data_IF_131519607409
#
_entry.id   IF_131519607409
#
_cell.length_a   1.000
_cell.length_b   1.000
_cell.length_c   1.000
_cell.angle_alpha   90.00
_cell.angle_beta   90.00
_cell.angle_gamma   90.00
#
_symmetry.space_group_name_H-M   'P 1'
#
loop_
_entity.id
_entity.type
_entity.pdbx_description
1 polymer ?
#
# COMPACT_ATOMS: atom_id res chain seq x y z
N UNK A 1 1.47 10.31 1.96
CA UNK A 1 1.42 9.82 0.74
C UNK A 1 -0.38 10.67 0.26
N UNK A 2 -0.29 10.45 -1.03
CA UNK A 2 -1.87 11.19 -2.18
C UNK A 2 -2.54 9.46 -1.94
N UNK A 3 -3.32 9.46 -1.50
CA UNK A 3 -4.49 8.06 -1.56
C UNK A 3 -5.56 8.69 -2.17
N UNK A 4 -6.14 7.43 -3.09
CA UNK A 4 -7.33 8.10 -3.91
C UNK A 4 -8.29 6.88 -3.49
N UNK A 5 -8.83 7.18 -3.21
CA UNK A 5 -10.81 6.36 -2.72
C UNK A 5 -11.28 5.88 -3.99
N UNK A 6 -11.46 4.54 -4.44
CA UNK A 6 -12.13 4.17 -5.72
C UNK A 6 -13.21 3.06 -4.89
N UNK A 7 -14.99 3.62 -5.71
CA UNK A 7 -15.86 3.10 -5.54
C UNK A 7 -15.64 1.83 -5.54
N UNK A 8 -16.23 0.76 -4.90
CA UNK A 8 -16.40 -0.79 -5.33
C UNK A 8 -16.90 -1.26 -6.26
N UNK A 9 -17.96 -0.41 -6.49
CA UNK A 9 -19.11 -0.52 -8.05
C UNK A 9 -18.23 -0.67 -9.21
N UNK A 10 -17.16 0.19 -9.00
CA UNK A 10 -16.51 0.42 -10.46
C UNK A 10 -15.88 -1.13 -10.94
N UNK A 11 -16.45 -2.01 -11.25
CA UNK A 11 -16.00 -3.31 -11.02
C UNK A 11 -14.68 -3.93 -11.92
N UNK A 12 -14.05 -2.89 -12.64
CA UNK A 12 -12.82 -3.04 -13.17
C UNK A 12 -11.81 -2.91 -12.30
N UNK A 13 -11.90 -2.03 -11.38
CA UNK A 13 -10.85 -1.60 -10.85
C UNK A 13 -9.34 -2.74 -9.99
N UNK A 14 -9.72 -4.17 -10.05
CA UNK A 14 -8.77 -5.09 -9.87
C UNK A 14 -7.96 -5.31 -10.57
N UNK A 15 -6.72 -4.47 -10.79
CA UNK A 15 -5.64 -5.06 -11.90
C UNK A 15 -5.55 -6.64 -11.84
N UNK A 16 -5.21 -7.07 -13.53
CA UNK A 16 -5.50 -8.66 -13.82
C UNK A 16 -3.57 -8.38 -12.90
N UNK A 17 -2.98 -9.57 -11.95
CA UNK A 17 -2.05 -9.67 -11.79
C UNK A 17 -1.51 -8.89 -10.24
N UNK A 18 -2.09 -8.13 -9.58
CA UNK A 18 -2.63 -7.54 -7.88
C UNK A 18 -2.23 -8.74 -7.35
N UNK A 19 -1.32 -8.95 -6.81
CA UNK A 19 -0.89 -10.30 -5.68
C UNK A 19 -1.50 -9.04 -3.88
N UNK A 20 -1.90 -10.47 -2.89
CA UNK A 20 -2.24 -9.94 -1.87
C UNK A 20 -1.01 -9.82 -1.26
N UNK A 21 -0.80 -9.38 -0.38
CA UNK A 21 0.07 -8.83 0.37
C UNK A 21 -0.17 -9.10 1.92
N UNK A 22 0.73 -9.00 3.31
CA UNK A 22 0.84 -8.61 4.77
C UNK A 22 1.95 -7.53 4.81
N UNK A 23 2.73 -7.25 3.71
CA UNK A 23 3.53 -5.95 3.88
C UNK A 23 2.91 -4.72 3.50
N UNK A 24 3.32 -3.66 4.95
CA UNK A 24 2.49 -2.52 4.74
C UNK A 24 1.14 -2.33 5.82
N UNK A 25 1.33 -0.96 6.34
CA UNK A 25 0.13 -0.98 7.38
C UNK A 25 -1.05 -1.16 6.44
N UNK A 26 -2.02 -1.96 6.84
CA UNK A 26 -3.42 -2.29 6.69
C UNK A 26 -4.16 -1.33 7.15
N UNK A 27 -4.08 -0.28 8.00
CA UNK A 27 -5.03 0.77 8.19
C UNK A 27 -6.79 -0.22 8.06
N UNK A 28 -7.08 -0.90 9.10
CA UNK A 28 -8.60 -1.38 8.50
C UNK A 28 -8.89 -2.01 7.57
N UNK A 29 -7.96 -2.03 6.65
CA UNK A 29 -8.34 -2.41 5.40
C UNK A 29 -8.91 -4.68 5.76
N UNK A 30 -9.49 -4.89 4.91
CA UNK A 30 -9.85 -6.23 4.82
C UNK A 30 -8.54 -6.77 4.58
N UNK A 31 -7.84 -6.60 3.44
CA UNK A 31 -7.31 -7.39 2.21
C UNK A 31 -6.25 -5.86 2.04
N UNK A 32 -5.07 -6.09 1.51
CA UNK A 32 -3.92 -5.37 0.63
C UNK A 32 -3.53 -6.33 -0.14
N UNK A 33 -2.85 -5.75 -1.20
CA UNK A 33 -2.44 -5.63 -2.72
C UNK A 33 -1.55 -5.50 -2.91
N UNK A 34 -0.42 -5.91 -3.88
CA UNK A 34 0.75 -5.02 -4.81
C UNK A 34 0.40 -5.19 -5.97
N UNK A 35 0.93 -3.69 -7.09
CA UNK A 35 1.29 -4.66 -8.33
C UNK A 35 2.15 -3.15 -8.71
N UNK A 36 3.38 -3.95 -9.13
CA UNK A 36 5.04 -3.07 -9.20
C UNK A 36 4.93 -2.10 -7.97
N UNK A 37 4.53 -0.67 -8.19
CA UNK A 37 4.64 0.47 -6.79
C UNK A 37 3.89 0.20 -6.10
N UNK A 38 2.49 -0.24 -6.77
CA UNK A 38 1.16 0.60 -6.42
C UNK A 38 0.32 -0.65 -5.42
N UNK A 39 0.05 0.27 -4.30
CA UNK A 39 -0.02 -0.58 -3.34
C UNK A 39 -1.79 -0.11 -2.54
N UNK A 40 -2.86 -1.12 -2.74
CA UNK A 40 -3.94 -1.10 -2.75
C UNK A 40 -4.41 -1.68 -1.12
N UNK A 41 -5.07 -0.74 -0.90
CA UNK A 41 -6.59 -1.18 0.02
C UNK A 41 -7.85 -1.66 -0.19
N UNK A 42 -8.06 -3.35 0.11
CA UNK A 42 -9.39 -3.08 0.08
C UNK A 42 -10.14 -3.10 1.77
N UNK A 43 -11.32 -2.40 1.45
CA UNK A 43 -12.24 -2.02 2.85
C UNK A 43 -13.48 -2.44 2.14
N UNK A 44 -14.66 -2.36 2.92
CA UNK A 44 -16.04 -2.73 2.49
C UNK A 44 -16.51 -2.24 0.82
N UNK A 45 -16.90 -0.84 1.16
CA UNK A 45 -17.42 -0.57 0.17
C UNK A 45 -16.38 0.37 -0.91
N UNK A 46 -15.11 0.29 -0.41
CA UNK A 46 -14.32 0.65 -1.50
C UNK A 46 -12.84 0.56 -1.53
N UNK A 47 -12.07 0.63 -2.32
CA UNK A 47 -10.50 0.22 -2.35
C UNK A 47 -9.93 1.99 -2.53
N UNK A 48 -8.67 1.76 -2.19
CA UNK A 48 -7.83 3.21 -1.45
C UNK A 48 -6.50 2.58 -2.44
N UNK A 49 -6.14 3.45 -2.87
CA UNK A 49 -4.55 3.22 -3.56
C UNK A 49 -3.67 4.15 -3.64
N UNK A 50 -2.54 4.02 -3.52
CA UNK A 50 -1.23 5.12 -3.62
C UNK A 50 0.28 4.58 -4.25
N UNK A 51 0.68 5.18 -5.02
CA UNK A 51 1.99 4.60 -5.68
C UNK A 51 2.82 4.68 -4.18
N UNK A 52 3.56 3.71 -4.32
CA UNK A 52 5.40 3.87 -3.59
C UNK A 52 6.44 4.52 -4.56
N UNK A 53 7.52 5.12 -4.45
CA UNK A 53 8.22 5.75 -4.99
C UNK A 53 9.07 3.95 -5.01
N UNK A 54 9.23 3.37 -3.81
CA UNK A 54 10.44 2.34 -4.06
C UNK A 54 9.02 0.96 -3.44
N UNK A 55 9.31 0.06 -4.66
CA UNK A 55 8.57 -1.34 -4.02
C UNK A 55 9.64 -1.65 -2.92
N UNK A 56 9.02 -1.96 -1.14
CA UNK A 56 9.68 -2.32 -0.62
C UNK A 56 9.82 -3.91 -0.73
N UNK A 57 9.35 -4.74 -1.58
CA UNK A 57 9.72 -6.20 -2.01
C UNK A 57 10.79 -6.37 -2.94
N UNK A 58 10.95 -5.04 -3.60
CA UNK A 58 12.37 -5.21 -3.98
C UNK A 58 13.65 -4.25 -3.46
N UNK A 59 13.19 -3.35 -2.82
CA UNK A 59 14.57 -2.13 -1.85
C UNK A 59 13.73 -1.82 -0.63
N UNK A 60 13.68 -2.63 0.39
CA UNK A 60 13.49 -2.57 1.76
C UNK A 60 13.97 -1.12 2.21
N UNK A 61 14.96 -0.76 2.28
CA UNK A 61 16.43 0.26 2.56
C UNK A 61 15.65 1.29 2.40
N UNK A 62 15.58 1.81 0.80
CA UNK A 62 14.80 2.59 0.30
C UNK A 62 13.53 2.94 0.22
N UNK A 63 12.66 2.03 0.40
CA UNK A 63 11.35 2.23 0.95
C UNK A 63 11.36 3.04 1.84
N UNK A 64 11.87 2.60 3.47
CA UNK A 64 11.80 3.37 4.72
C UNK A 64 12.12 4.38 4.34
N UNK A 65 13.39 5.01 3.62
CA UNK A 65 14.14 6.27 3.56
C UNK A 65 13.44 6.85 2.93
N UNK A 66 12.43 6.66 1.75
CA UNK A 66 11.71 7.37 0.95
C UNK A 66 10.11 7.34 1.23
N UNK A 67 9.77 6.45 1.24
CA UNK A 67 8.09 6.19 1.62
C UNK A 67 7.47 5.90 3.29
N UNK A 68 8.03 5.68 3.81
CA UNK A 68 7.74 5.34 5.33
C UNK A 68 9.12 5.87 6.09
N UNK A 69 9.81 6.81 6.07
CA UNK A 69 10.69 7.36 7.25
C UNK A 69 10.19 7.68 8.50
N UNK A 70 8.95 7.62 9.01
CA UNK A 70 7.94 7.71 9.98
C UNK A 70 8.50 6.48 10.55
N UNK A 71 8.73 5.16 9.93
CA UNK A 71 9.34 3.62 10.50
C UNK A 71 10.14 3.46 11.46
N UNK A 72 11.03 4.50 10.44
CA UNK A 72 12.61 4.96 11.40
C UNK A 72 12.38 5.60 12.27
N UNK A 73 11.93 6.66 12.29
CA UNK A 73 11.56 7.47 13.35
C UNK A 73 11.51 6.56 14.68
N UNK A 74 10.28 5.63 14.65
CA UNK A 74 9.54 4.65 15.56
C UNK A 74 10.45 4.13 16.18
N UNK A 75 11.32 3.45 15.31
CA UNK A 75 12.15 2.49 15.60
C UNK A 75 13.27 3.00 16.83
N UNK A 76 14.00 4.22 16.24
CA UNK A 76 14.92 5.49 17.08
C UNK A 76 14.55 5.63 18.18
N UNK A 77 13.26 5.54 18.63
CA UNK A 77 12.67 6.41 19.76
C UNK A 77 11.98 5.08 20.67
N UNK A 78 11.89 4.29 20.28
CA UNK A 78 11.35 2.69 20.54
C UNK A 78 13.20 1.99 22.10
#
# INVERSE_FOLDING_TARGET
MDEIQVPKHLRQFMLEGAKETKLGDKKGAKKQYRYGNLHIREYDDKFTVHLDKVDPRKNPLGHLLIDAPEVLIGLAGA
#
